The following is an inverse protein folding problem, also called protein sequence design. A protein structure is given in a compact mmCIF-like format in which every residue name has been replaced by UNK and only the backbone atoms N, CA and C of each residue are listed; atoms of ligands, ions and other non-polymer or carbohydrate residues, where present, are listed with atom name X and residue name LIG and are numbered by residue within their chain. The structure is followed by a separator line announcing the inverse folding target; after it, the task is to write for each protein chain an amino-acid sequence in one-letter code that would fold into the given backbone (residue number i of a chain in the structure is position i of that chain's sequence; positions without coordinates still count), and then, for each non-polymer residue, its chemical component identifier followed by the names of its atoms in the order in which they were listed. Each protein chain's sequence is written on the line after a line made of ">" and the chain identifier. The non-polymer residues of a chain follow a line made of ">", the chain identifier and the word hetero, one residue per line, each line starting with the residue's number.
data_IF_739063743272
#
_entry.id   IF_739063743272
#
_cell.length_a   1.000
_cell.length_b   1.000
_cell.length_c   1.000
_cell.angle_alpha   90.00
_cell.angle_beta   90.00
_cell.angle_gamma   90.00
#
_symmetry.space_group_name_H-M   'P 1'
#
loop_
_entity.id
_entity.type
_entity.pdbx_description
1 polymer ?
#
# COMPACT_ATOMS: atom_id res chain seq x y z
N UNK A 1 6.59 12.90 -5.82
CA UNK A 1 7.47 11.14 -4.73
C UNK A 1 8.54 10.77 -5.27
N UNK A 2 10.16 11.13 -5.18
CA UNK A 2 11.20 10.54 -6.45
C UNK A 2 10.59 8.76 -6.38
N UNK A 3 10.01 7.88 -5.59
CA UNK A 3 10.07 7.03 -5.62
C UNK A 3 8.94 6.71 -6.83
N UNK A 4 8.16 7.40 -7.03
CA UNK A 4 6.55 7.04 -7.99
C UNK A 4 7.51 7.32 -9.54
N UNK A 5 8.23 8.49 -9.33
CA UNK A 5 8.97 8.61 -11.15
C UNK A 5 9.51 7.42 -11.68
N UNK A 6 10.41 6.63 -10.57
CA UNK A 6 11.19 5.89 -10.05
C UNK A 6 10.46 4.33 -10.91
N UNK A 7 9.52 4.60 -9.86
CA UNK A 7 8.62 3.01 -10.43
C UNK A 7 7.88 3.03 -11.90
N UNK A 8 7.45 4.56 -12.02
CA UNK A 8 6.91 5.05 -13.57
C UNK A 8 7.87 4.95 -14.88
N UNK A 9 9.05 5.02 -14.38
CA UNK A 9 10.29 4.82 -15.43
C UNK A 9 10.84 3.25 -15.51
N UNK A 10 10.92 2.44 -14.44
CA UNK A 10 10.88 1.21 -14.40
C UNK A 10 9.41 0.17 -15.26
N UNK A 11 8.38 0.56 -15.11
CA UNK A 11 7.18 -0.09 -15.52
C UNK A 11 7.31 0.44 -16.96
N UNK A 12 7.53 1.67 -17.42
CA UNK A 12 8.09 1.92 -19.03
C UNK A 12 8.94 1.48 -19.74
N UNK A 13 9.94 0.98 -18.84
CA UNK A 13 11.51 0.49 -19.24
C UNK A 13 11.14 -0.56 -19.80
N UNK A 14 10.31 -2.09 -18.91
CA UNK A 14 9.81 -3.03 -18.69
C UNK A 14 8.55 -3.77 -19.81
N UNK A 15 7.72 -2.45 -20.38
CA UNK A 15 6.58 -2.75 -20.91
C UNK A 15 5.39 -3.04 -19.39
N UNK A 16 5.55 -2.91 -19.14
CA UNK A 16 4.58 -3.47 -17.54
C UNK A 16 3.60 -2.59 -17.63
N UNK A 17 2.74 -1.69 -18.36
CA UNK A 17 1.96 -1.03 -18.49
C UNK A 17 0.74 -1.72 -18.43
N UNK A 18 -0.82 -1.18 -17.56
CA UNK A 18 -1.53 -2.05 -17.59
C UNK A 18 -2.92 -1.23 -17.36
N UNK A 19 -4.20 -1.68 -17.88
CA UNK A 19 -5.28 -0.37 -17.45
C UNK A 19 -5.31 -0.37 -15.74
N UNK A 20 -6.11 0.70 -15.91
CA UNK A 20 -6.52 1.05 -14.01
C UNK A 20 -7.01 0.13 -13.54
N UNK A 21 -8.38 -1.01 -14.24
CA UNK A 21 -8.61 -1.65 -13.20
C UNK A 21 -7.60 -2.71 -13.08
N UNK A 22 -6.72 -3.16 -13.91
CA UNK A 22 -5.58 -4.52 -13.25
C UNK A 22 -4.92 -3.65 -12.64
N UNK A 23 -4.10 -2.76 -12.60
CA UNK A 23 -3.70 -1.82 -11.47
C UNK A 23 -4.30 -2.47 -10.07
N UNK A 24 -5.55 -1.79 -9.74
CA UNK A 24 -6.27 -2.13 -8.60
C UNK A 24 -6.12 -3.62 -8.23
N UNK A 25 -6.38 -4.32 -9.11
CA UNK A 25 -5.76 -5.80 -8.49
C UNK A 25 -4.52 -6.34 -8.20
N UNK A 26 -3.79 -5.47 -9.16
CA UNK A 26 -2.36 -5.89 -8.32
C UNK A 26 -2.26 -5.43 -7.08
N UNK A 27 -2.51 -4.57 -6.79
CA UNK A 27 -2.37 -3.61 -5.41
C UNK A 27 -3.35 -4.61 -4.30
N UNK A 28 -4.33 -5.40 -4.61
CA UNK A 28 -4.96 -6.29 -4.01
C UNK A 28 -4.42 -7.59 -3.59
N UNK A 29 -3.68 -8.08 -4.86
CA UNK A 29 -3.17 -9.37 -4.71
C UNK A 29 -1.87 -8.95 -3.87
N UNK A 30 -1.02 -8.27 -4.00
CA UNK A 30 0.20 -7.37 -3.48
C UNK A 30 0.01 -7.82 -1.61
N UNK A 31 -1.24 -6.63 -1.32
CA UNK A 31 -1.96 -6.84 0.35
C UNK A 31 -2.18 -8.57 0.08
N UNK A 32 -2.20 -9.16 -0.03
CA UNK A 32 -2.97 -10.43 -0.13
C UNK A 32 -1.95 -11.28 0.27
N UNK A 33 -0.53 -11.06 -0.17
CA UNK A 33 0.65 -11.71 0.29
C UNK A 33 1.31 -11.52 1.36
N UNK A 34 0.75 -9.91 1.99
CA UNK A 34 1.55 -9.67 3.39
C UNK A 34 0.10 -10.34 4.10
N UNK A 35 -1.08 -10.20 3.77
CA UNK A 35 -1.52 -11.13 4.86
C UNK A 35 -1.37 -12.64 4.98
N UNK A 36 -1.09 -13.07 3.96
CA UNK A 36 -0.58 -14.44 3.97
C UNK A 36 0.58 -15.01 4.08
N UNK A 37 1.10 -13.98 4.69
CA UNK A 37 2.66 -13.89 5.21
C UNK A 37 2.53 -14.04 6.49
N UNK A 38 1.65 -13.27 7.28
CA UNK A 38 1.01 -13.50 8.51
C UNK A 38 0.44 -14.54 8.66
N UNK A 39 -0.83 -15.03 8.22
CA UNK A 39 -1.66 -16.77 8.39
C UNK A 39 -0.59 -17.33 8.30
N UNK A 40 0.46 -17.35 7.35
CA UNK A 40 1.18 -18.43 7.63
C UNK A 40 1.95 -18.75 8.41
N UNK A 41 2.78 -17.86 9.13
CA UNK A 41 4.00 -17.54 10.57
C UNK A 41 3.30 -17.90 11.52
N UNK A 42 1.63 -17.46 11.67
CA UNK A 42 0.96 -17.72 12.54
C UNK A 42 0.53 -19.22 12.71
N UNK A 43 0.33 -19.96 12.10
CA UNK A 43 -0.11 -20.76 11.90
C UNK A 43 -1.61 -20.75 11.97
N UNK A 44 -1.98 -19.78 10.53
CA UNK A 44 -3.24 -19.44 10.95
C UNK A 44 -4.18 -19.29 12.30
N UNK A 45 -3.51 -17.99 12.60
CA UNK A 45 -3.50 -17.82 14.06
C UNK A 45 -3.57 -18.78 15.34
N UNK A 46 -3.13 -19.97 15.48
CA UNK A 46 -2.93 -20.81 16.17
C UNK A 46 -1.51 -20.20 17.30
N UNK A 47 -0.69 -19.02 16.80
CA UNK A 47 0.22 -18.78 17.37
C UNK A 47 0.76 -17.00 17.38
N UNK A 48 -0.42 -16.46 17.30
CA UNK A 48 -0.16 -14.92 16.93
C UNK A 48 0.76 -14.00 17.38
N UNK A 49 1.79 -14.73 17.79
CA UNK A 49 3.03 -13.94 18.59
C UNK A 49 4.09 -14.36 17.69
N UNK A 50 4.04 -15.43 16.61
CA UNK A 50 4.75 -15.55 15.53
C UNK A 50 4.78 -15.09 14.09
N UNK A 51 3.46 -13.62 14.54
CA UNK A 51 3.46 -12.78 13.05
C UNK A 51 4.74 -12.48 12.73
N UNK A 52 4.82 -12.51 11.52
CA UNK A 52 6.14 -11.95 10.41
C UNK A 52 5.53 -11.67 8.81
N UNK A 53 6.46 -10.64 8.46
CA UNK A 53 6.47 -10.00 7.14
C UNK A 53 7.40 -9.67 6.47
N UNK A 54 7.95 -10.35 5.17
CA UNK A 54 8.98 -10.08 4.73
C UNK A 54 9.09 -8.35 4.24
N UNK A 55 10.14 -7.92 4.19
CA UNK A 55 10.62 -6.50 3.53
C UNK A 55 10.10 -6.74 2.09
N UNK A 56 10.25 -8.03 1.63
CA UNK A 56 9.81 -7.66 -0.03
C UNK A 56 7.87 -7.55 -0.12
N UNK A 57 7.57 -8.27 0.70
CA UNK A 57 5.90 -8.34 0.34
C UNK A 57 5.35 -6.97 0.50
N UNK A 58 5.84 -5.70 1.59
CA UNK A 58 5.67 -4.55 1.80
C UNK A 58 6.29 -3.89 0.28
N UNK A 59 7.23 -3.92 -0.09
CA UNK A 59 8.13 -3.39 -1.21
C UNK A 59 7.04 -3.76 -2.55
N UNK A 60 6.79 -5.11 -2.58
CA UNK A 60 5.64 -5.29 -3.64
C UNK A 60 4.50 -4.40 -3.54
N UNK A 61 3.85 -4.08 -2.33
CA UNK A 61 2.87 -3.44 -2.08
C UNK A 61 2.83 -1.78 -2.29
N UNK A 62 3.83 -1.52 -2.06
CA UNK A 62 4.00 -0.19 -2.30
C UNK A 62 4.45 0.12 -3.75
N UNK A 63 5.40 -0.43 -4.54
CA UNK A 63 5.54 -1.07 -6.22
C UNK A 63 3.58 -0.74 -6.49
N UNK A 64 3.09 -1.84 -6.49
CA UNK A 64 1.63 -1.57 -7.04
C UNK A 64 0.85 -0.49 -6.28
N UNK A 65 0.94 -0.01 -5.31
CA UNK A 65 0.66 1.39 -5.22
C UNK A 65 1.14 2.37 -5.79
N UNK A 66 2.36 2.60 -5.81
CA UNK A 66 2.74 3.78 -6.71
C UNK A 66 2.48 3.81 -8.38
N UNK A 67 2.53 2.31 -8.59
CA UNK A 67 2.04 2.29 -10.29
C UNK A 67 0.51 2.48 -10.32
N UNK A 68 0.17 2.38 -9.59
CA UNK A 68 -1.69 2.93 -9.49
C UNK A 68 -1.62 4.08 -9.16
N UNK A 69 -0.91 4.90 -8.31
CA UNK A 69 -1.59 6.26 -8.42
C UNK A 69 -1.10 6.80 -9.85
N UNK A 70 0.43 6.50 -10.17
CA UNK A 70 0.73 6.89 -11.44
C UNK A 70 -0.50 6.60 -12.67
N UNK A 71 -1.07 5.10 -12.71
CA UNK A 71 -2.16 4.64 -13.70
C UNK A 71 -3.19 5.65 -13.37
N UNK A 72 -3.36 6.57 -12.36
CA UNK A 72 -4.95 7.09 -11.56
C UNK A 72 -4.76 9.41 -12.08
N UNK A 73 -3.34 9.22 -12.62
CA UNK A 73 -3.29 11.10 -12.73
C UNK A 73 -3.25 11.32 -11.02
N UNK A 74 -2.86 10.19 -9.97
CA UNK A 74 -2.47 10.92 -8.50
C UNK A 74 -1.18 10.90 -8.05
N UNK A 75 -0.98 12.09 -7.63
CA UNK A 75 0.37 12.84 -6.47
C UNK A 75 0.50 11.84 -5.33
N UNK A 76 1.15 11.16 -4.98
CA UNK A 76 0.94 10.13 -3.97
C UNK A 76 1.22 10.99 -2.28
N UNK A 77 2.52 12.45 -2.58
CA UNK A 77 2.81 12.79 -2.33
C UNK A 77 1.71 13.59 -1.49
N UNK A 78 1.07 14.36 -2.25
CA UNK A 78 0.06 15.15 -2.00
C UNK A 78 -1.35 14.42 -1.04
N UNK A 79 -1.35 13.07 -1.70
CA UNK A 79 -2.46 12.09 -1.23
C UNK A 79 -1.92 12.05 0.29
N UNK A 80 -0.68 11.47 0.26
CA UNK A 80 -0.51 11.22 1.99
C UNK A 80 -0.42 11.90 2.90
N UNK A 81 0.50 13.70 2.10
CA UNK A 81 -0.45 14.87 3.39
C UNK A 81 -1.60 15.09 3.62
N UNK A 82 -2.53 15.03 2.59
CA UNK A 82 -3.66 14.84 3.18
C UNK A 82 -4.56 14.31 4.08
N UNK A 83 -3.75 12.69 3.34
CA UNK A 83 -4.35 11.85 4.90
C UNK A 83 -3.96 12.07 6.05
N UNK A 84 -2.60 12.35 6.11
CA UNK A 84 -1.70 12.71 7.80
C UNK A 84 -2.46 13.84 7.93
N UNK A 85 -2.61 14.96 7.66
CA UNK A 85 -3.62 16.02 7.89
C UNK A 85 -4.85 15.73 8.79
N UNK A 86 -6.04 14.97 7.96
CA UNK A 86 -6.71 14.37 8.30
C UNK A 86 -6.75 13.27 9.31
N UNK A 87 -5.46 12.65 9.89
CA UNK A 87 -5.02 11.92 11.02
C UNK A 87 -4.83 12.85 12.31
N UNK A 88 -4.03 13.63 12.21
CA UNK A 88 -3.67 14.64 13.08
C UNK A 88 -5.10 15.67 13.22
N UNK A 89 -5.75 16.23 12.18
CA UNK A 89 -7.08 17.06 13.14
C UNK A 89 -7.93 15.75 13.35
N UNK A 90 -8.05 14.41 13.22
CA UNK A 90 -8.93 13.51 14.28
C UNK A 90 -8.46 13.40 15.45
N UNK A 91 -7.23 13.29 15.90
CA UNK A 91 -6.40 13.06 17.48
C UNK A 91 -6.65 14.26 17.63
N UNK A 92 -6.51 15.16 17.71
CA UNK A 92 -6.41 16.51 17.86
C UNK A 92 -8.15 17.06 18.65
N UNK A 93 -8.97 16.64 17.60
CA UNK A 93 -10.31 16.37 18.10
C UNK A 93 -11.18 15.44 19.09
N UNK A 94 -10.70 14.28 19.06
CA UNK A 94 -11.15 13.01 19.67
C UNK A 94 -10.36 12.02 20.51
N UNK A 95 -9.42 12.47 20.32
CA UNK A 95 -8.14 11.91 21.45
C UNK A 95 -7.95 10.71 20.63
N UNK A 96 -8.44 10.20 19.32
CA UNK A 96 -8.05 9.00 18.40
C UNK A 96 -8.42 9.54 17.13
N UNK A 97 -7.41 8.23 16.58
CA UNK A 97 -7.06 8.07 15.14
C UNK A 97 -8.20 7.97 14.01
N UNK A 98 -8.78 6.91 14.81
CA UNK A 98 -10.40 6.32 13.81
C UNK A 98 -11.17 7.07 13.58
N UNK A 99 -12.04 6.79 12.15
CA UNK A 99 -13.02 7.35 11.14
C UNK A 99 -14.42 6.70 11.68
N UNK A 100 -13.80 6.05 12.82
CA UNK A 100 -15.40 5.11 12.71
C UNK A 100 -15.78 5.60 14.37
N UNK A 101 -17.12 6.18 14.37
CA UNK A 101 -18.18 5.48 14.79
C UNK A 101 -19.17 5.09 13.95
#
# INVERSE_FOLDING_TARGET
>A
MDEQDRVAAFVAEHGLETDLAYRVLDLESEVGEVAKEVATSTDYGEDPDAAAIATDEVGDALFALLALADAADIDPDAALDESLAKYESRIESSGDAGSGQ
#
